data_IF_275632985728
#
_entry.id   IF_275632985728
#
_cell.length_a   1.000
_cell.length_b   1.000
_cell.length_c   1.000
_cell.angle_alpha   90.00
_cell.angle_beta   90.00
_cell.angle_gamma   90.00
#
_symmetry.space_group_name_H-M   'P 1'
#
loop_
_entity.id
_entity.type
_entity.pdbx_description
1 polymer ?
#
# COMPACT_ATOMS: atom_id res chain seq x y z
N UNK A 1 -13.82 -30.95 63.19
CA UNK A 1 -12.67 -31.75 62.79
C UNK A 1 -12.91 -31.22 61.25
N UNK A 2 -11.96 -30.93 60.72
CA UNK A 2 -11.53 -31.26 58.81
C UNK A 2 -12.71 -30.45 57.98
N UNK A 3 -12.21 -29.18 57.06
CA UNK A 3 -11.59 -29.54 55.82
C UNK A 3 -12.26 -29.40 55.16
N UNK A 4 -12.26 -29.00 54.09
CA UNK A 4 -11.52 -28.14 52.91
C UNK A 4 -12.38 -27.26 52.19
N UNK A 5 -11.78 -25.69 51.92
CA UNK A 5 -11.30 -24.69 51.09
C UNK A 5 -11.53 -24.66 49.47
N UNK A 6 -11.71 -23.46 49.42
CA UNK A 6 -12.47 -22.98 47.97
C UNK A 6 -11.13 -23.34 46.99
N UNK A 7 -11.68 -23.22 45.36
CA UNK A 7 -10.54 -22.68 44.82
C UNK A 7 -11.61 -21.95 43.75
N UNK A 8 -11.54 -20.47 43.43
CA UNK A 8 -11.63 -20.08 41.89
C UNK A 8 -10.45 -19.57 41.57
N UNK A 9 -10.30 -20.26 40.71
CA UNK A 9 -9.81 -18.81 39.50
C UNK A 9 -9.67 -19.23 38.19
N UNK A 10 -10.89 -18.76 37.61
CA UNK A 10 -10.43 -18.16 36.13
C UNK A 10 -9.87 -18.43 34.89
N UNK A 11 -10.06 -18.84 34.01
CA UNK A 11 -9.89 -19.38 32.91
C UNK A 11 -9.71 -18.10 32.10
N UNK A 12 -8.20 -17.60 32.23
CA UNK A 12 -7.88 -16.26 31.38
C UNK A 12 -7.81 -16.68 29.89
N UNK A 13 -8.89 -15.74 28.91
CA UNK A 13 -9.12 -15.87 27.83
C UNK A 13 -7.48 -15.06 27.40
N UNK A 14 -6.81 -15.71 26.17
CA UNK A 14 -5.98 -15.44 25.75
C UNK A 14 -6.54 -14.80 24.16
N UNK A 15 -6.91 -13.44 24.44
CA UNK A 15 -6.72 -12.59 23.43
C UNK A 15 -6.01 -12.08 22.38
N UNK A 16 -5.39 -13.26 21.96
CA UNK A 16 -3.63 -12.08 21.01
C UNK A 16 -4.79 -11.14 20.03
N UNK A 17 -5.18 -9.66 20.40
CA UNK A 17 -5.46 -8.66 19.61
C UNK A 17 -4.24 -8.53 18.93
N UNK A 18 -4.30 -8.81 17.71
CA UNK A 18 -3.24 -8.50 16.72
C UNK A 18 -3.74 -7.00 16.33
N UNK A 19 -3.11 -6.13 17.13
CA UNK A 19 -3.09 -4.37 16.58
C UNK A 19 -2.66 -4.92 15.34
N UNK A 20 -3.59 -4.39 14.16
CA UNK A 20 -3.24 -3.81 12.84
C UNK A 20 -2.68 -2.39 12.70
N UNK A 21 -1.25 -2.34 13.40
CA UNK A 21 -0.70 -1.62 13.29
C UNK A 21 -0.89 -0.33 12.56
N UNK A 22 -2.25 0.67 12.57
CA UNK A 22 -2.53 1.92 11.68
C UNK A 22 -1.38 2.80 11.53
N UNK A 23 -0.37 1.98 10.92
CA UNK A 23 1.28 3.11 10.80
C UNK A 23 0.31 4.51 9.70
N UNK A 24 0.29 5.67 10.12
CA UNK A 24 0.49 6.67 9.60
C UNK A 24 0.84 6.59 8.20
N UNK A 25 0.88 6.56 7.52
CA UNK A 25 1.90 6.60 6.05
C UNK A 25 2.23 8.15 6.14
N UNK A 26 3.79 8.29 6.33
CA UNK A 26 4.45 9.22 6.39
C UNK A 26 4.78 9.86 5.16
N UNK A 27 4.99 11.22 4.54
CA UNK A 27 6.15 11.45 3.58
C UNK A 27 7.13 10.49 3.40
N UNK A 28 8.02 10.47 4.40
CA UNK A 28 9.41 9.82 5.09
C UNK A 28 9.23 8.11 4.84
N UNK A 29 7.90 7.70 4.81
CA UNK A 29 7.55 5.93 4.71
C UNK A 29 7.98 5.63 3.32
N UNK A 30 7.43 6.37 2.63
CA UNK A 30 7.49 6.01 0.74
C UNK A 30 8.17 6.73 0.10
N UNK A 31 9.34 7.31 1.00
CA UNK A 31 10.67 7.78 -0.23
C UNK A 31 11.25 6.64 -0.03
N UNK A 32 12.10 6.54 -1.34
CA UNK A 32 12.55 5.27 -2.17
C UNK A 32 12.48 4.81 -3.56
N UNK A 33 13.23 4.35 -3.90
CA UNK A 33 13.09 3.59 -5.63
C UNK A 33 12.21 2.42 -5.25
N UNK A 34 11.24 2.52 -5.94
CA UNK A 34 9.89 1.45 -6.43
C UNK A 34 10.23 0.92 -7.79
N UNK A 35 10.63 -0.22 -8.36
CA UNK A 35 10.62 -1.32 -9.50
C UNK A 35 9.44 -2.37 -9.72
N UNK A 36 8.82 -1.63 -10.35
CA UNK A 36 7.22 -2.37 -10.33
C UNK A 36 7.64 -3.89 -11.05
N UNK A 37 7.10 -4.61 -10.38
CA UNK A 37 6.65 -6.08 -10.48
C UNK A 37 5.59 -6.27 -11.54
N UNK A 38 4.35 -5.73 -11.31
CA UNK A 38 3.03 -6.21 -12.11
C UNK A 38 2.34 -5.02 -11.78
N UNK A 39 1.11 -5.16 -12.79
CA UNK A 39 -0.13 -4.90 -12.35
C UNK A 39 -1.15 -5.68 -12.86
N UNK A 40 -2.32 -5.52 -11.73
CA UNK A 40 -3.39 -6.50 -12.09
C UNK A 40 -4.79 -5.26 -12.22
N UNK A 41 -5.41 -5.89 -13.44
CA UNK A 41 -6.31 -5.05 -13.66
C UNK A 41 -7.69 -5.28 -12.69
N UNK A 42 -8.68 -4.58 -11.89
CA UNK A 42 -9.63 -4.87 -11.48
C UNK A 42 -10.85 -5.53 -12.19
N UNK A 43 -12.11 -5.36 -11.60
CA UNK A 43 -12.84 -6.52 -11.94
C UNK A 43 -13.58 -6.46 -13.23
N UNK A 44 -13.79 -5.25 -13.41
CA UNK A 44 -14.96 -4.53 -14.69
C UNK A 44 -13.60 -4.69 -16.26
N UNK A 45 -12.28 -4.32 -15.75
CA UNK A 45 -11.29 -5.69 -16.71
C UNK A 45 -10.02 -5.85 -16.47
N UNK A 46 -10.26 -6.94 -15.98
CA UNK A 46 -9.20 -7.88 -15.60
C UNK A 46 -7.88 -7.98 -17.07
N UNK A 47 -6.84 -8.07 -16.00
CA UNK A 47 -5.12 -8.31 -16.95
C UNK A 47 -4.02 -8.34 -16.09
N UNK A 48 -2.96 -8.74 -16.03
CA UNK A 48 -1.89 -9.16 -15.67
C UNK A 48 -0.44 -8.46 -16.37
N UNK A 49 -0.26 -7.12 -16.19
CA UNK A 49 0.73 -6.76 -16.79
C UNK A 49 2.24 -6.90 -16.26
N UNK A 50 3.15 -7.40 -16.74
CA UNK A 50 4.56 -7.64 -15.89
C UNK A 50 5.91 -7.07 -17.06
N UNK A 51 6.74 -6.66 -16.70
CA UNK A 51 7.71 -6.41 -17.55
C UNK A 51 8.23 -7.53 -19.00
N UNK A 52 7.45 -8.74 -18.41
CA UNK A 52 7.78 -9.42 -19.11
C UNK A 52 6.65 -9.73 -20.55
N UNK A 53 5.84 -9.18 -20.08
CA UNK A 53 4.53 -9.67 -21.01
C UNK A 53 4.55 -8.11 -21.31
N UNK A 54 4.80 -6.72 -21.27
CA UNK A 54 4.71 -5.43 -21.51
C UNK A 54 5.95 -5.33 -22.35
N UNK A 55 7.17 -5.85 -22.34
CA UNK A 55 8.50 -5.77 -23.17
C UNK A 55 9.04 -4.20 -22.23
N UNK A 56 8.76 -4.19 -21.49
CA UNK A 56 9.39 -2.88 -20.57
C UNK A 56 9.53 -2.75 -19.17
N UNK A 57 10.27 -2.38 -18.46
CA UNK A 57 10.40 -1.69 -17.30
C UNK A 57 9.98 -0.68 -16.61
N UNK A 58 9.25 -0.46 -15.78
CA UNK A 58 9.08 0.64 -14.78
C UNK A 58 9.40 0.81 -13.85
N UNK A 59 9.93 2.26 -13.15
CA UNK A 59 10.36 2.48 -11.64
C UNK A 59 10.04 3.86 -11.39
N UNK A 60 9.42 4.29 -10.32
CA UNK A 60 9.19 5.18 -9.60
C UNK A 60 10.46 5.36 -8.32
N UNK A 61 10.55 6.95 -8.20
CA UNK A 61 11.29 7.22 -6.76
C UNK A 61 10.41 8.78 -6.39
N UNK A 62 10.25 8.14 -5.17
CA UNK A 62 9.53 8.86 -4.12
C UNK A 62 10.98 9.82 -3.39
N UNK A 63 10.69 11.46 -3.44
CA UNK A 63 11.83 12.21 -3.07
C UNK A 63 11.48 12.30 -1.69
N UNK A 64 12.32 12.87 -0.92
CA UNK A 64 12.39 13.59 0.76
C UNK A 64 11.86 15.22 -0.09
N UNK A 65 11.69 15.42 -0.92
CA UNK A 65 11.33 16.72 -1.55
C UNK A 65 10.26 17.09 -1.82
N UNK A 66 9.56 15.70 -1.98
CA UNK A 66 7.60 15.75 -2.36
C UNK A 66 7.69 15.69 -3.85
N UNK A 67 8.85 15.40 -4.57
CA UNK A 67 9.02 14.74 -5.93
C UNK A 67 8.35 13.64 -6.42
N UNK A 68 8.23 12.80 -7.25
CA UNK A 68 7.78 11.43 -7.64
C UNK A 68 8.39 11.62 -9.20
N UNK A 69 9.22 10.50 -9.33
CA UNK A 69 10.14 10.57 -11.07
C UNK A 69 9.64 9.22 -11.05
N UNK A 70 8.81 9.33 -11.95
CA UNK A 70 8.72 8.08 -13.29
C UNK A 70 9.46 7.62 -14.29
N UNK A 71 10.35 6.05 -14.19
CA UNK A 71 11.31 5.89 -15.18
C UNK A 71 10.97 5.01 -16.29
N UNK A 72 10.68 4.83 -17.53
CA UNK A 72 10.69 3.49 -18.43
C UNK A 72 12.08 2.95 -18.91
N UNK A 73 12.23 1.57 -18.99
CA UNK A 73 13.24 1.04 -19.33
C UNK A 73 14.84 1.86 -18.81
N UNK A 74 14.89 2.70 -17.98
CA UNK A 74 15.55 3.48 -17.04
C UNK A 74 15.95 5.04 -17.14
N UNK A 75 14.97 5.05 -18.78
CA UNK A 75 14.79 6.59 -19.13
C UNK A 75 14.09 7.42 -18.32
N UNK A 76 13.87 8.77 -17.54
CA UNK A 76 13.14 9.22 -17.01
C UNK A 76 12.24 9.92 -18.36
N UNK A 77 10.61 9.49 -17.70
CA UNK A 77 9.51 9.93 -18.40
C UNK A 77 8.90 10.88 -18.19
N UNK A 78 8.95 11.29 -16.62
CA UNK A 78 7.91 12.04 -15.67
C UNK A 78 9.07 12.90 -14.93
N UNK A 79 8.51 13.66 -14.09
CA UNK A 79 9.22 14.22 -13.12
C UNK A 79 7.43 15.71 -12.34
N UNK A 80 7.32 15.17 -11.17
CA UNK A 80 5.84 15.85 -10.88
C UNK A 80 5.76 15.67 -9.44
N UNK A 81 4.79 16.67 -8.67
CA UNK A 81 4.88 16.55 -7.33
C UNK A 81 3.88 15.38 -6.92
N UNK A 82 4.03 14.72 -5.65
CA UNK A 82 3.00 13.83 -5.04
C UNK A 82 2.63 14.44 -3.67
N UNK A 83 1.36 13.63 -3.11
CA UNK A 83 0.72 14.56 -2.17
C UNK A 83 0.39 12.95 -1.30
N UNK A 84 0.85 12.92 -0.23
CA UNK A 84 0.01 12.11 0.47
C UNK A 84 -0.87 12.28 1.34
N UNK A 85 -2.47 11.72 1.49
CA UNK A 85 -3.51 12.62 2.53
C UNK A 85 -3.96 11.19 2.82
N UNK A 86 -5.14 11.86 4.19
CA UNK A 86 -6.14 10.45 4.00
C UNK A 86 -7.28 11.07 3.60
N UNK A 87 -8.02 10.03 3.36
CA UNK A 87 -9.15 10.17 2.22
C UNK A 87 -10.16 8.68 2.10
N UNK A 88 -11.23 9.11 1.26
CA UNK A 88 -12.16 7.90 1.69
C UNK A 88 -11.43 7.06 0.04
N UNK A 89 -11.58 5.51 0.38
CA UNK A 89 -11.11 4.77 -0.87
C UNK A 89 -13.04 4.21 -1.21
N UNK A 90 -12.61 3.97 -3.11
CA UNK A 90 -13.79 3.44 -3.86
C UNK A 90 -14.26 2.58 -3.23
N UNK A 91 -13.66 1.18 -2.95
CA UNK A 91 -14.30 0.52 -2.89
C UNK A 91 -14.98 -0.18 -1.46
N UNK A 92 -14.47 0.01 -0.98
CA UNK A 92 -15.06 -0.01 1.07
C UNK A 92 -15.63 0.99 1.57
N UNK A 93 -15.55 2.71 0.97
CA UNK A 93 -15.92 3.61 1.79
C UNK A 93 -15.01 4.05 3.20
N UNK A 94 -14.12 3.68 3.49
CA UNK A 94 -13.35 3.53 4.58
C UNK A 94 -12.24 4.63 4.15
N UNK A 95 -11.78 5.31 5.56
CA UNK A 95 -10.74 6.17 5.56
C UNK A 95 -9.70 5.38 5.35
N UNK A 96 -8.35 5.70 4.13
CA UNK A 96 -7.36 4.73 3.65
C UNK A 96 -6.12 5.64 3.77
N UNK A 97 -4.71 5.80 3.30
CA UNK A 97 -3.83 6.66 3.38
C UNK A 97 -3.96 6.46 1.41
N UNK A 98 -4.09 7.77 0.87
CA UNK A 98 -3.88 8.23 -0.65
C UNK A 98 -2.80 8.78 -0.72
N UNK A 99 -2.32 8.07 -1.79
CA UNK A 99 -1.46 8.78 -3.10
C UNK A 99 -1.57 9.08 -3.85
N UNK A 100 -1.26 10.40 -4.03
CA UNK A 100 -1.65 11.57 -5.54
C UNK A 100 -0.31 11.81 -6.12
N UNK A 101 -0.70 11.24 -7.32
CA UNK A 101 0.17 11.81 -8.46
C UNK A 101 -0.09 11.67 -9.39
N UNK A 102 1.11 12.68 -11.01
CA UNK A 102 0.24 12.67 -12.06
C UNK A 102 -1.08 12.56 -12.51
N UNK A 103 -2.05 13.13 -11.39
CA UNK A 103 -3.65 13.30 -11.85
C UNK A 103 -4.28 12.40 -11.57
N UNK A 104 -3.74 11.10 -10.54
CA UNK A 104 -4.21 9.91 -9.97
C UNK A 104 -3.92 9.66 -8.80
N UNK A 105 -5.30 9.18 -8.15
CA UNK A 105 -5.27 9.25 -6.57
C UNK A 105 -5.47 8.06 -6.76
N UNK A 106 -4.21 7.20 -4.94
CA UNK A 106 -4.31 5.83 -5.09
C UNK A 106 -4.92 5.45 -3.87
N UNK A 107 -5.46 4.51 -3.37
CA UNK A 107 -4.89 3.95 -2.28
C UNK A 107 -4.04 2.72 -1.66
N UNK A 108 -2.83 3.18 -0.58
CA UNK A 108 -1.88 2.21 -0.27
C UNK A 108 -2.33 1.77 0.50
N UNK A 109 -2.63 0.43 0.11
CA UNK A 109 -2.89 -0.94 0.35
C UNK A 109 -1.67 -2.26 1.30
N UNK A 110 -0.20 -1.42 1.19
CA UNK A 110 0.82 -2.00 1.86
C UNK A 110 1.63 -1.47 1.45
N UNK A 111 2.53 -0.93 2.61
CA UNK A 111 3.94 -0.21 2.45
C UNK A 111 4.67 -0.94 3.41
N UNK A 112 5.89 -1.87 3.11
CA UNK A 112 7.29 -1.54 4.09
C UNK A 112 8.51 -1.54 3.51
N UNK A 113 9.71 -1.96 4.21
CA UNK A 113 11.02 -1.73 3.93
C UNK A 113 11.40 -2.53 2.11
N UNK A 114 10.50 -3.27 1.77
CA UNK A 114 10.47 -3.73 0.63
C UNK A 114 9.30 -3.55 -0.41
N UNK A 115 8.29 -3.54 -0.13
CA UNK A 115 7.15 -3.48 -1.00
C UNK A 115 6.08 -2.28 -0.59
N UNK A 116 5.88 -1.80 -2.43
CA UNK A 116 4.68 -1.13 -2.34
C UNK A 116 3.68 -1.47 -3.08
N UNK A 117 2.17 -1.43 -2.43
CA UNK A 117 1.20 -1.91 -3.11
C UNK A 117 0.30 -0.95 -2.97
N UNK A 118 -0.18 -0.11 -4.33
CA UNK A 118 -1.33 0.83 -4.60
C UNK A 118 -2.24 0.66 -6.02
N UNK A 119 -3.26 0.93 -5.10
CA UNK A 119 -5.10 0.49 -5.91
C UNK A 119 -5.36 2.16 -6.16
N UNK A 120 -5.65 1.96 -7.63
CA UNK A 120 -6.13 3.18 -8.52
C UNK A 120 -7.63 3.22 -7.35
N UNK A 121 -7.70 4.41 -6.92
CA UNK A 121 -9.11 5.05 -6.10
C UNK A 121 -10.03 5.08 -6.96
N UNK A 122 -10.78 4.28 -7.60
CA UNK A 122 -11.73 4.34 -8.50
C UNK A 122 -12.23 3.02 -9.11
N UNK A 123 -13.65 3.20 -9.51
CA UNK A 123 -14.43 1.95 -9.98
C UNK A 123 -13.92 0.74 -10.82
N UNK A 124 -12.95 1.31 -11.22
CA UNK A 124 -12.03 -0.08 -12.28
C UNK A 124 -11.37 -0.70 -10.89
N UNK A 125 -10.64 0.10 -10.29
CA UNK A 125 -9.39 -0.49 -9.04
C UNK A 125 -8.15 -1.30 -9.67
N UNK A 126 -7.59 -0.55 -10.33
CA UNK A 126 -6.17 -1.37 -10.52
C UNK A 126 -5.48 -1.36 -9.89
N UNK A 127 -4.43 -2.41 -9.44
CA UNK A 127 -3.73 -2.45 -8.60
C UNK A 127 -2.06 -2.79 -9.12
N UNK A 128 -1.08 -1.78 -8.37
CA UNK A 128 0.00 -1.83 -9.15
C UNK A 128 1.18 -2.22 -7.79
N UNK A 129 1.82 -3.04 -7.94
CA UNK A 129 2.94 -3.76 -7.08
C UNK A 129 4.35 -3.07 -7.20
N UNK A 130 5.00 -2.85 -6.54
CA UNK A 130 6.39 -2.59 -6.66
C UNK A 130 7.48 -3.14 -5.37
N UNK A 131 8.61 -3.06 -5.98
CA UNK A 131 9.44 -3.68 -5.13
C UNK A 131 10.67 -2.62 -4.97
N UNK A 132 11.23 -2.37 -3.87
CA UNK A 132 12.53 -1.85 -3.98
C UNK A 132 13.95 -2.17 -4.70
#
# INVERSE_FOLDING_TARGET
>A
MKKFLFFFIVFGLFTTAYSLDSSNVTEGSIVNSWTWEKSVGGAGNPYISTPKSIGFSKKIVFTDNGRVITYKNGVEIRNSTYQLEKGIGYSDQAEHDLLTFEGKTYVIESLDNQNLTILCNSQDGARTIYKR
#
